data_IF_855311848973
#
_entry.id   IF_855311848973
#
_cell.length_a   1.000
_cell.length_b   1.000
_cell.length_c   1.000
_cell.angle_alpha   90.00
_cell.angle_beta   90.00
_cell.angle_gamma   90.00
#
_symmetry.space_group_name_H-M   'P 1'
#
loop_
_entity.id
_entity.type
_entity.pdbx_description
1 polymer ?
#
# COMPACT_ATOMS: atom_id res chain seq x y z
N UNK A 1 -50.77 -8.23 -41.98
CA UNK A 1 -51.09 -6.88 -40.92
C UNK A 1 -49.89 -6.55 -40.46
N UNK A 2 -50.66 -5.12 -40.80
CA UNK A 2 -49.22 -3.53 -41.14
C UNK A 2 -49.41 -3.11 -39.87
N UNK A 3 -48.21 -2.61 -39.08
CA UNK A 3 -48.43 -1.88 -38.26
C UNK A 3 -47.60 -0.66 -38.24
N UNK A 4 -48.00 0.70 -38.23
CA UNK A 4 -47.58 2.10 -38.32
C UNK A 4 -47.11 2.53 -36.90
N UNK A 5 -45.48 2.97 -37.06
CA UNK A 5 -44.86 3.45 -35.79
C UNK A 5 -44.99 4.55 -36.04
N UNK A 6 -45.69 5.44 -35.20
CA UNK A 6 -46.03 6.56 -34.77
C UNK A 6 -44.65 7.24 -33.97
N UNK A 7 -44.14 8.68 -34.77
CA UNK A 7 -43.03 9.21 -34.26
C UNK A 7 -43.14 9.62 -33.30
N UNK A 8 -43.06 9.53 -32.24
CA UNK A 8 -42.58 10.59 -31.07
C UNK A 8 -41.14 11.41 -31.11
N UNK A 9 -41.45 12.69 -31.16
CA UNK A 9 -40.59 13.75 -31.27
C UNK A 9 -39.99 13.88 -29.46
N UNK A 10 -38.52 12.97 -29.54
CA UNK A 10 -37.84 12.78 -28.56
C UNK A 10 -37.00 14.39 -27.91
N UNK A 11 -37.69 14.55 -26.91
CA UNK A 11 -36.85 15.83 -26.35
C UNK A 11 -35.99 15.25 -25.24
N UNK A 12 -34.62 15.42 -26.06
CA UNK A 12 -33.35 15.30 -25.12
C UNK A 12 -33.32 15.74 -23.90
N UNK A 13 -32.83 15.28 -22.55
CA UNK A 13 -32.47 16.06 -21.66
C UNK A 13 -31.35 16.13 -21.76
N UNK A 14 -31.28 17.35 -21.49
CA UNK A 14 -29.20 17.70 -21.23
C UNK A 14 -28.68 17.38 -20.00
N UNK A 15 -28.07 16.11 -20.04
CA UNK A 15 -27.74 15.42 -18.74
C UNK A 15 -25.84 16.49 -18.60
N UNK A 16 -26.76 17.07 -17.18
CA UNK A 16 -25.54 18.14 -16.74
C UNK A 16 -24.43 16.89 -16.56
N UNK A 17 -23.30 16.58 -16.98
CA UNK A 17 -22.47 15.57 -16.43
C UNK A 17 -21.62 16.14 -15.15
N UNK A 18 -22.02 15.98 -14.46
CA UNK A 18 -20.52 16.27 -12.75
C UNK A 18 -19.42 15.61 -13.04
N UNK A 19 -18.82 16.25 -13.41
CA UNK A 19 -17.12 16.33 -13.79
C UNK A 19 -16.30 16.36 -12.06
N UNK A 20 -16.95 14.69 -11.36
CA UNK A 20 -15.99 14.80 -10.05
C UNK A 20 -14.04 14.57 -10.31
N UNK A 21 -13.51 15.64 -9.66
CA UNK A 21 -12.35 15.13 -9.96
C UNK A 21 -11.71 13.67 -9.85
N UNK A 22 -11.07 13.08 -10.49
CA UNK A 22 -10.67 11.59 -9.87
C UNK A 22 -9.60 11.88 -8.42
N UNK A 23 -10.36 11.06 -7.83
CA UNK A 23 -9.47 10.85 -6.49
C UNK A 23 -8.72 9.92 -6.49
N UNK A 24 -7.73 9.91 -6.34
CA UNK A 24 -6.63 8.56 -6.46
C UNK A 24 -6.88 7.75 -4.91
N UNK A 25 -7.08 6.98 -5.53
CA UNK A 25 -7.39 5.32 -4.44
C UNK A 25 -6.09 5.26 -3.85
N UNK A 26 -5.68 5.31 -2.96
CA UNK A 26 -4.14 5.47 -2.05
C UNK A 26 -4.73 3.67 -1.36
N UNK A 27 -4.59 2.62 -2.29
CA UNK A 27 -4.92 1.46 -1.27
C UNK A 27 -3.74 1.25 -0.19
N UNK A 28 -3.76 0.95 1.28
CA UNK A 28 -3.01 0.52 2.05
C UNK A 28 -2.63 -0.72 1.50
N UNK A 29 -1.24 -1.14 1.21
CA UNK A 29 -0.37 -2.28 0.56
C UNK A 29 0.24 -2.62 2.20
N UNK A 30 0.29 -3.96 2.15
CA UNK A 30 0.93 -5.04 2.77
C UNK A 30 2.08 -6.20 2.00
N UNK A 31 3.00 -6.15 2.30
CA UNK A 31 4.00 -6.30 1.68
C UNK A 31 4.90 -7.07 2.30
N UNK A 32 5.41 -8.55 1.70
CA UNK A 32 6.38 -9.70 2.13
C UNK A 32 7.42 -9.40 2.19
N UNK A 33 8.37 -9.58 2.66
CA UNK A 33 10.32 -9.53 3.02
C UNK A 33 10.65 -10.54 1.85
N UNK A 34 11.44 -10.14 1.28
CA UNK A 34 12.69 -10.92 0.65
C UNK A 34 13.38 -11.77 1.87
N UNK A 35 13.81 -12.79 1.28
CA UNK A 35 14.98 -14.21 2.40
C UNK A 35 16.20 -13.23 2.12
N UNK A 36 16.83 -12.83 3.29
CA UNK A 36 18.18 -12.33 2.98
C UNK A 36 19.34 -13.40 3.63
N UNK A 37 20.32 -13.36 2.70
CA UNK A 37 21.81 -13.99 3.46
C UNK A 37 22.19 -14.08 4.75
N UNK A 38 21.58 -13.11 5.57
CA UNK A 38 21.58 -12.76 6.95
C UNK A 38 20.44 -13.22 7.73
N UNK A 39 19.09 -13.37 7.36
CA UNK A 39 18.32 -14.14 7.31
C UNK A 39 17.45 -12.62 8.28
N UNK A 40 18.24 -11.33 8.00
CA UNK A 40 16.70 -10.30 8.47
C UNK A 40 16.88 -8.82 7.88
N UNK A 41 15.96 -8.30 7.92
CA UNK A 41 15.97 -7.10 6.89
C UNK A 41 15.87 -5.85 8.27
N UNK A 42 16.89 -5.28 8.27
CA UNK A 42 17.40 -4.17 9.51
C UNK A 42 15.91 -2.74 8.96
N UNK A 43 15.00 -2.66 10.10
CA UNK A 43 14.27 -1.43 10.23
C UNK A 43 15.10 -0.45 11.03
N UNK A 44 15.10 0.76 10.46
CA UNK A 44 15.96 1.66 11.06
C UNK A 44 15.17 3.37 11.29
N UNK A 45 15.35 4.13 12.14
CA UNK A 45 15.09 5.59 12.39
C UNK A 45 15.14 6.05 11.76
N UNK A 46 15.53 6.18 10.59
CA UNK A 46 15.68 6.80 9.31
C UNK A 46 16.05 6.24 8.33
N UNK A 47 16.20 7.25 6.68
CA UNK A 47 17.32 6.82 5.43
C UNK A 47 18.31 5.93 5.75
N UNK A 48 18.82 5.29 5.22
CA UNK A 48 20.76 4.98 5.51
C UNK A 48 21.22 3.87 6.54
N UNK A 49 22.30 3.18 5.51
CA UNK A 49 22.47 1.88 6.23
C UNK A 49 23.10 2.45 7.59
N UNK A 50 23.45 3.62 8.14
CA UNK A 50 24.27 4.19 9.37
C UNK A 50 22.63 4.98 10.27
N UNK A 51 21.84 4.95 10.16
CA UNK A 51 20.76 4.93 10.96
C UNK A 51 20.65 4.06 12.43
N UNK A 52 19.98 4.47 13.33
CA UNK A 52 19.62 3.63 14.23
C UNK A 52 18.79 2.42 14.12
N UNK A 53 19.27 1.30 14.29
CA UNK A 53 18.26 -0.21 13.58
C UNK A 53 17.49 -0.68 14.64
N UNK A 54 16.76 -0.42 14.64
CA UNK A 54 15.09 -0.32 15.51
C UNK A 54 14.12 -1.64 16.07
N UNK A 55 14.79 -2.51 14.99
CA UNK A 55 14.74 -3.83 14.74
C UNK A 55 15.00 -5.29 13.65
N UNK A 56 14.91 -6.20 13.44
CA UNK A 56 15.31 -7.17 12.79
C UNK A 56 14.10 -7.91 12.16
N UNK A 57 14.10 -7.89 11.18
CA UNK A 57 12.16 -8.12 10.27
C UNK A 57 12.71 -9.44 9.65
N UNK A 58 11.74 -9.94 9.47
CA UNK A 58 11.85 -11.83 8.67
C UNK A 58 11.45 -11.64 7.38
N UNK A 59 11.80 -12.82 6.48
CA UNK A 59 11.15 -13.13 5.40
C UNK A 59 9.28 -13.70 6.00
N UNK A 60 9.14 -13.78 7.02
CA UNK A 60 7.93 -14.43 7.99
C UNK A 60 6.87 -12.97 8.51
N UNK A 61 7.75 -11.78 8.37
CA UNK A 61 7.05 -10.63 8.43
C UNK A 61 6.57 -10.08 7.24
N UNK A 62 5.42 -9.15 7.53
CA UNK A 62 4.80 -8.43 6.22
C UNK A 62 5.33 -7.05 6.93
N UNK A 63 5.19 -5.92 6.10
CA UNK A 63 4.93 -4.27 6.85
C UNK A 63 4.02 -3.89 5.72
N UNK A 64 3.26 -2.68 6.07
CA UNK A 64 3.04 -1.59 5.82
C UNK A 64 3.09 -0.50 5.12
N UNK A 65 3.02 -0.53 3.69
CA UNK A 65 3.77 0.79 2.92
C UNK A 65 3.65 1.97 3.93
N UNK A 66 4.59 3.24 4.30
CA UNK A 66 4.08 4.43 4.41
C UNK A 66 4.27 5.30 3.01
N UNK A 67 4.34 6.54 3.83
CA UNK A 67 4.27 7.41 2.73
C UNK A 67 5.77 8.26 1.73
N UNK A 68 6.60 7.79 3.24
CA UNK A 68 7.98 8.61 3.02
C UNK A 68 8.63 7.53 2.36
N UNK A 69 9.47 8.57 1.29
CA UNK A 69 10.58 7.82 0.18
C UNK A 69 11.94 8.72 0.04
N UNK A 70 13.22 8.29 0.61
CA UNK A 70 14.11 8.86 0.18
C UNK A 70 15.27 7.84 -0.44
N UNK A 71 15.59 8.23 -1.47
CA UNK A 71 16.55 7.43 -2.54
C UNK A 71 16.03 5.85 -2.70
N UNK A 72 16.97 4.79 -2.18
CA UNK A 72 16.50 3.56 -2.13
C UNK A 72 15.68 3.32 -0.87
N UNK A 73 15.76 3.93 -0.04
CA UNK A 73 14.65 4.00 0.76
C UNK A 73 12.80 4.51 1.25
N UNK A 74 12.68 3.53 1.95
CA UNK A 74 10.86 3.39 1.82
C UNK A 74 10.51 4.22 3.39
N UNK A 75 9.72 4.20 3.95
CA UNK A 75 8.94 4.03 5.20
C UNK A 75 7.75 3.23 5.43
N UNK A 76 8.18 2.33 6.33
CA UNK A 76 7.41 1.29 6.41
C UNK A 76 6.77 1.03 8.36
N UNK A 77 5.58 0.34 7.94
CA UNK A 77 4.87 0.10 9.39
C UNK A 77 4.89 -1.34 9.51
N UNK A 78 5.86 -1.92 10.87
CA UNK A 78 6.34 -3.17 10.71
C UNK A 78 5.15 -3.82 11.93
N UNK A 79 4.83 -4.74 12.42
CA UNK A 79 4.27 -5.75 13.52
C UNK A 79 5.12 -7.12 13.56
N UNK A 80 5.42 -7.08 14.77
CA UNK A 80 6.38 -8.04 14.85
C UNK A 80 5.70 -9.65 15.00
N UNK A 81 5.74 -10.58 13.72
CA UNK A 81 5.54 -11.48 13.61
C UNK A 81 4.06 -11.41 12.78
N UNK A 82 2.66 -12.26 13.85
CA UNK A 82 1.32 -11.98 13.07
C UNK A 82 0.61 -10.97 13.76
N UNK A 83 1.14 -10.36 14.85
CA UNK A 83 0.75 -9.57 15.81
C UNK A 83 -0.20 -8.61 15.75
N UNK A 84 -0.31 -8.04 14.12
CA UNK A 84 -1.11 -7.33 13.33
C UNK A 84 -2.87 -8.18 13.49
N UNK A 85 -2.83 -9.28 12.89
CA UNK A 85 -3.90 -10.45 12.69
C UNK A 85 -4.01 -11.04 14.36
N UNK A 86 -3.08 -11.40 15.06
CA UNK A 86 -3.13 -11.98 16.15
C UNK A 86 -3.94 -11.13 17.80
N UNK A 87 -3.76 -10.03 17.49
CA UNK A 87 -3.64 -9.34 18.67
C UNK A 87 -4.93 -8.28 18.06
N UNK A 88 -6.10 -8.37 17.09
CA UNK A 88 -7.14 -7.71 16.71
C UNK A 88 -6.70 -5.95 16.76
N UNK A 89 -6.17 -5.81 16.00
CA UNK A 89 -5.91 -4.46 15.92
C UNK A 89 -5.23 -3.43 16.98
N UNK A 90 -5.05 -4.19 18.58
CA UNK A 90 -4.07 -3.64 19.54
C UNK A 90 -2.73 -3.51 19.36
N UNK A 91 -2.01 -4.30 18.64
CA UNK A 91 -0.45 -4.12 18.44
C UNK A 91 -0.31 -2.93 17.74
N UNK A 92 0.93 -1.66 18.74
CA UNK A 92 1.33 -0.60 18.69
C UNK A 92 2.62 -1.17 17.40
N UNK A 93 2.36 -1.10 15.54
CA UNK A 93 3.61 -1.16 14.92
C UNK A 93 4.31 -0.30 14.90
N UNK A 94 5.27 -0.72 14.29
CA UNK A 94 6.94 0.36 14.98
C UNK A 94 7.15 0.84 13.42
N UNK A 95 7.00 1.79 13.16
CA UNK A 95 7.51 2.97 12.06
C UNK A 95 8.73 3.27 11.87
N UNK A 96 9.39 2.55 11.08
CA UNK A 96 10.85 2.99 10.54
C UNK A 96 10.91 2.90 9.17
N UNK A 97 12.30 3.10 8.67
CA UNK A 97 13.12 3.10 7.09
C UNK A 97 13.62 1.69 7.01
N UNK A 98 13.16 1.30 5.76
CA UNK A 98 14.01 -0.07 5.41
C UNK A 98 14.35 0.18 3.86
N UNK A 99 15.33 -0.63 2.75
CA UNK A 99 15.75 -0.48 1.96
C UNK A 99 15.26 -1.11 1.19
N UNK A 100 14.20 -0.70 0.03
CA UNK A 100 13.28 -1.21 -0.80
C UNK A 100 13.70 -2.55 -1.75
N UNK A 101 14.77 -2.96 -1.56
CA UNK A 101 15.14 -3.87 -2.81
C UNK A 101 14.81 -5.50 -1.62
N UNK A 102 14.80 -5.24 -0.44
CA UNK A 102 14.23 -6.37 0.30
C UNK A 102 12.75 -6.33 0.31
N UNK A 103 11.92 -5.10 -0.82
CA UNK A 103 10.40 -5.61 -0.57
C UNK A 103 10.36 -6.70 -1.57
N UNK A 104 9.34 -7.58 -1.74
CA UNK A 104 9.14 -8.63 -2.91
C UNK A 104 8.34 -8.03 -4.22
N UNK A 105 8.91 -8.77 -5.13
CA UNK A 105 8.34 -7.63 -6.23
C UNK A 105 6.87 -7.26 -7.00
N UNK A 106 5.92 -8.08 -6.26
CA UNK A 106 4.83 -8.02 -6.15
C UNK A 106 4.39 -6.40 -5.30
N UNK A 107 4.83 -6.22 -4.75
CA UNK A 107 5.15 -4.17 -3.47
C UNK A 107 5.99 -3.30 -4.18
N UNK A 108 6.88 -3.45 -5.12
CA UNK A 108 7.50 -2.39 -5.87
C UNK A 108 8.43 -3.22 -7.22
#
# INVERSE_FOLDING_TARGET
>A
MTIRILSLLGALPVAAALVLPPVAASATAFCNLKETRDGFVALRAGPGAHAKQLARMTSRDEVMIGQGEQGDWIEVTWWRSDDRLSKKYGGRGLTGWMNKAFLDELCG
#
